data_IF_885198721403
#
_entry.id   IF_885198721403
#
_cell.length_a   1.000
_cell.length_b   1.000
_cell.length_c   1.000
_cell.angle_alpha   90.00
_cell.angle_beta   90.00
_cell.angle_gamma   90.00
#
_symmetry.space_group_name_H-M   'P 1'
#
loop_
_entity.id
_entity.type
_entity.pdbx_description
1 polymer ?
#
# COMPACT_ATOMS: atom_id res chain seq x y z
N UNK A 1 29.13 -1.64 -4.73
CA UNK A 1 28.37 -0.33 -4.41
C UNK A 1 28.01 -0.08 -3.04
N UNK A 2 27.96 0.26 -2.69
CA UNK A 2 28.09 1.02 -1.04
C UNK A 2 26.98 1.39 -0.66
N UNK A 3 26.35 0.36 0.68
CA UNK A 3 25.74 0.25 1.69
C UNK A 3 24.43 0.80 1.43
N UNK A 4 23.31 0.65 0.77
CA UNK A 4 22.07 0.53 0.86
C UNK A 4 21.99 1.11 3.14
N UNK A 5 21.66 1.67 3.15
CA UNK A 5 20.98 2.21 4.52
C UNK A 5 19.59 0.72 4.54
N UNK A 6 19.75 0.10 6.05
CA UNK A 6 18.44 -0.38 5.83
C UNK A 6 17.52 0.70 6.45
N UNK A 7 16.41 0.98 5.63
CA UNK A 7 15.19 1.94 6.24
C UNK A 7 14.40 1.24 7.29
N UNK A 8 14.30 1.52 8.69
CA UNK A 8 13.42 1.30 9.85
C UNK A 8 11.96 1.47 8.84
N UNK A 9 10.86 0.69 9.50
CA UNK A 9 9.60 0.64 9.11
C UNK A 9 8.91 2.09 9.30
N UNK A 10 9.33 3.26 10.13
CA UNK A 10 8.87 4.56 10.55
C UNK A 10 9.84 5.59 8.61
N UNK A 11 10.51 5.11 8.64
CA UNK A 11 11.27 5.72 7.31
C UNK A 11 11.01 5.17 6.20
N UNK A 12 10.68 3.84 6.11
CA UNK A 12 9.77 3.33 5.03
C UNK A 12 8.61 4.43 4.66
N UNK A 13 7.77 4.52 5.96
CA UNK A 13 6.33 5.15 6.33
C UNK A 13 6.56 7.01 5.52
N UNK A 14 7.61 7.22 5.84
CA UNK A 14 8.13 8.54 5.81
C UNK A 14 8.60 8.76 3.95
N UNK A 15 9.06 7.85 3.65
CA UNK A 15 9.89 8.09 2.19
C UNK A 15 8.94 7.59 1.19
N UNK A 16 7.67 6.92 1.23
CA UNK A 16 6.51 7.00 1.03
C UNK A 16 5.72 8.02 0.98
N UNK A 17 5.53 8.89 1.98
CA UNK A 17 5.17 10.22 1.95
C UNK A 17 5.83 11.41 0.70
N UNK A 18 7.27 11.30 0.98
CA UNK A 18 7.80 11.62 0.10
C UNK A 18 7.41 11.57 -1.20
N UNK A 19 7.43 10.63 -1.76
CA UNK A 19 7.49 9.92 -2.81
C UNK A 19 5.92 10.25 -3.32
N UNK A 20 4.73 9.47 -2.58
CA UNK A 20 3.38 10.50 -2.98
C UNK A 20 3.50 12.05 -3.29
N UNK A 21 4.38 12.86 -2.22
CA UNK A 21 4.09 14.31 -2.60
C UNK A 21 5.16 15.01 -3.28
N UNK A 22 6.01 13.66 -3.99
CA UNK A 22 6.96 14.38 -5.01
C UNK A 22 6.57 14.08 -6.77
N UNK A 23 5.85 12.93 -6.95
CA UNK A 23 5.50 12.31 -7.91
C UNK A 23 3.90 12.67 -7.67
N UNK A 24 3.04 13.02 -7.25
CA UNK A 24 1.76 13.08 -7.44
C UNK A 24 0.80 11.92 -7.83
N UNK A 25 0.50 12.47 -8.86
CA UNK A 25 -0.36 11.17 -9.70
C UNK A 25 0.46 10.57 -10.36
N UNK A 26 1.63 11.22 -11.19
CA UNK A 26 2.58 9.96 -12.02
C UNK A 26 3.20 9.27 -11.11
N UNK A 27 3.09 8.87 -9.70
CA UNK A 27 3.38 8.33 -9.21
C UNK A 27 2.21 6.93 -8.52
N UNK A 28 1.03 7.97 -8.57
CA UNK A 28 -0.12 6.49 -8.21
C UNK A 28 -0.42 6.29 -9.65
N UNK A 29 -0.46 6.76 -10.76
CA UNK A 29 -0.32 6.02 -11.69
C UNK A 29 0.48 4.65 -12.24
N UNK A 30 1.63 5.10 -11.40
CA UNK A 30 3.32 4.43 -11.78
C UNK A 30 2.72 2.52 -10.98
N UNK A 31 1.76 2.85 -9.81
CA UNK A 31 1.55 1.83 -8.86
C UNK A 31 0.08 1.42 -9.46
N UNK A 32 -0.61 1.68 -10.48
CA UNK A 32 -1.59 1.32 -10.80
C UNK A 32 -3.00 1.95 -9.46
N UNK A 33 -3.26 2.69 -9.13
CA UNK A 33 -3.91 3.61 -7.96
C UNK A 33 -4.74 4.48 -8.67
N UNK A 34 -6.24 4.31 -8.31
CA UNK A 34 -6.79 4.60 -9.01
C UNK A 34 -7.45 6.29 -8.36
N UNK A 35 -6.81 6.59 -6.66
CA UNK A 35 -6.93 7.57 -6.37
C UNK A 35 -6.47 7.49 -5.25
N UNK A 36 -5.75 8.62 -4.35
CA UNK A 36 -4.67 8.34 -3.12
C UNK A 36 -5.20 7.88 -1.86
N UNK A 37 -6.37 7.89 -1.94
CA UNK A 37 -7.51 7.21 -0.95
C UNK A 37 -7.36 5.83 -1.05
N UNK A 38 -6.95 4.78 -2.29
CA UNK A 38 -6.80 3.98 -2.35
C UNK A 38 -5.10 3.54 -1.86
N UNK A 39 -4.30 4.80 -2.50
CA UNK A 39 -3.04 4.49 -2.35
C UNK A 39 -2.59 4.34 -1.14
N UNK A 40 -2.76 5.05 0.17
CA UNK A 40 -3.07 5.17 1.45
C UNK A 40 -3.34 4.36 2.13
N UNK A 41 -4.37 3.46 1.44
CA UNK A 41 -5.04 2.24 2.65
C UNK A 41 -3.70 1.30 1.95
N UNK A 42 -3.17 0.98 0.57
CA UNK A 42 -2.33 -0.19 0.24
C UNK A 42 -1.14 -0.12 0.51
N UNK A 43 -0.75 0.83 0.69
CA UNK A 43 0.93 1.80 0.83
C UNK A 43 1.19 1.20 2.25
N UNK A 44 -0.24 1.99 3.46
CA UNK A 44 -0.34 1.71 4.64
C UNK A 44 -0.08 0.44 5.39
N UNK A 45 -1.31 -0.82 5.17
CA UNK A 45 -1.35 -1.76 5.22
C UNK A 45 -0.14 -2.56 4.80
N UNK A 46 0.64 -2.64 3.07
CA UNK A 46 1.86 -3.39 3.38
C UNK A 46 3.09 -2.98 4.02
N UNK A 47 3.06 -1.62 4.76
CA UNK A 47 4.04 -1.39 6.02
C UNK A 47 3.66 -1.96 7.06
N UNK A 48 2.96 -1.97 7.16
CA UNK A 48 2.12 -2.54 8.41
C UNK A 48 1.71 -1.15 9.26
N UNK A 49 1.19 0.18 8.63
CA UNK A 49 1.17 1.42 9.26
C UNK A 49 -0.20 2.23 8.91
N UNK A 50 -0.79 2.72 9.97
CA UNK A 50 -2.30 3.16 9.84
C UNK A 50 -1.80 3.78 8.19
N UNK A 51 -3.14 3.78 7.76
CA UNK A 51 -3.17 4.69 5.97
C UNK A 51 -3.15 6.50 6.46
N UNK A 52 -3.45 6.98 7.55
CA UNK A 52 -3.48 7.95 7.70
C UNK A 52 -2.41 8.34 8.20
N UNK A 53 -1.42 7.80 8.11
CA UNK A 53 0.08 8.05 8.88
C UNK A 53 0.27 8.37 7.20
N UNK A 54 0.70 7.78 6.06
CA UNK A 54 0.98 7.62 5.02
C UNK A 54 0.60 9.42 4.55
N UNK A 55 -0.93 9.55 4.28
CA UNK A 55 -1.71 10.91 4.05
C UNK A 55 -0.85 11.60 4.81
N UNK A 56 -0.77 12.29 6.40
CA UNK A 56 0.08 12.78 6.99
C UNK A 56 1.94 13.06 6.75
N UNK A 57 2.43 12.29 6.57
CA UNK A 57 3.40 12.35 5.47
C UNK A 57 3.16 13.33 4.36
N UNK A 58 2.77 12.43 3.74
CA UNK A 58 2.36 13.43 2.40
C UNK A 58 1.93 15.10 2.29
N UNK A 59 1.09 15.21 3.65
CA UNK A 59 0.76 16.28 3.77
C UNK A 59 1.73 17.25 4.92
N UNK A 60 2.45 16.48 5.03
CA UNK A 60 4.25 17.62 5.65
C UNK A 60 4.45 17.47 4.45
N UNK A 61 5.16 16.89 3.69
CA UNK A 61 5.92 17.41 2.39
C UNK A 61 5.27 18.11 1.21
N UNK A 62 3.88 18.07 1.07
CA UNK A 62 3.11 18.99 -0.22
C UNK A 62 3.62 20.60 -0.17
N UNK A 63 3.78 21.26 0.91
CA UNK A 63 4.86 21.88 0.84
C UNK A 63 6.18 22.37 -0.05
N UNK A 64 6.71 21.45 0.43
CA UNK A 64 8.02 21.16 -0.06
C UNK A 64 8.55 21.12 -1.65
N UNK A 65 7.44 20.42 -2.17
CA UNK A 65 7.45 20.19 -4.22
C UNK A 65 6.12 20.96 -4.71
N UNK A 66 6.43 21.59 -6.11
CA UNK A 66 5.67 21.96 -6.46
C UNK A 66 4.29 21.57 -7.14
N UNK A 67 3.29 20.98 -5.91
CA UNK A 67 1.95 20.23 -6.12
C UNK A 67 1.15 21.55 -5.73
N UNK A 68 -0.26 20.94 -6.49
CA UNK A 68 -1.33 21.59 -6.44
C UNK A 68 -1.99 21.75 -4.80
N UNK A 69 -1.71 20.13 -3.96
CA UNK A 69 -2.02 20.45 -2.95
C UNK A 69 -1.23 21.46 -1.85
N UNK A 70 -1.27 21.61 -1.24
CA UNK A 70 -0.66 22.65 -0.25
C UNK A 70 -0.09 21.95 1.05
N UNK A 71 -1.08 21.44 1.93
CA UNK A 71 -0.16 20.15 2.82
C UNK A 71 -0.28 21.10 4.22
N UNK A 72 0.44 21.08 5.07
CA UNK A 72 0.51 21.82 6.72
C UNK A 72 1.79 23.01 5.92
N UNK A 73 1.47 24.20 5.30
CA UNK A 73 1.58 25.01 4.79
C UNK A 73 2.59 25.99 6.57
N UNK A 74 1.71 26.03 7.71
CA UNK A 74 2.67 26.30 8.38
C UNK A 74 3.06 25.84 10.27
N UNK A 75 3.75 24.63 9.65
CA UNK A 75 4.65 23.80 10.17
C UNK A 75 6.15 23.53 10.12
N UNK A 76 6.89 23.71 10.65
CA UNK A 76 8.02 23.46 10.29
C UNK A 76 8.48 21.92 10.45
N UNK A 77 9.22 21.79 8.85
CA UNK A 77 9.07 19.85 8.95
C UNK A 77 10.50 19.26 10.27
N UNK A 78 9.45 18.04 10.54
CA UNK A 78 9.95 17.29 11.31
C UNK A 78 11.54 17.49 11.65
N UNK A 79 12.29 17.19 12.29
CA UNK A 79 13.73 16.84 12.07
C UNK A 79 14.12 15.44 11.78
N UNK A 80 13.28 14.48 11.84
CA UNK A 80 13.24 13.34 11.01
C UNK A 80 12.71 12.85 9.94
N UNK A 81 12.05 13.73 9.26
CA UNK A 81 11.16 13.62 7.98
C UNK A 81 11.97 13.90 6.83
N UNK A 82 12.75 15.74 7.69
CA UNK A 82 13.70 15.88 6.82
C UNK A 82 15.32 15.23 6.41
N UNK A 83 15.38 14.25 7.51
CA UNK A 83 16.80 13.63 7.34
C UNK A 83 16.28 12.23 5.97
N UNK A 84 15.09 11.68 5.85
CA UNK A 84 14.72 10.95 5.14
C UNK A 84 14.23 11.49 3.94
N UNK A 85 14.15 13.03 3.69
CA UNK A 85 13.61 13.82 2.54
C UNK A 85 15.21 14.22 2.33
N UNK A 86 16.18 14.36 2.98
CA UNK A 86 17.41 14.64 2.46
C UNK A 86 18.54 13.61 1.97
N UNK A 87 18.01 12.58 1.63
CA UNK A 87 18.16 11.33 1.91
C UNK A 87 17.61 10.40 0.48
N UNK A 88 16.56 10.83 0.11
CA UNK A 88 15.55 10.40 -1.02
C UNK A 88 15.22 11.37 -2.04
N UNK A 89 15.83 12.58 -2.09
CA UNK A 89 15.10 13.83 -2.54
C UNK A 89 16.13 13.60 -3.72
N UNK A 90 17.55 13.65 -3.73
CA UNK A 90 18.27 13.14 -5.52
C UNK A 90 18.04 12.10 -6.24
N UNK A 91 16.90 10.77 -5.00
CA UNK A 91 16.54 10.05 -6.26
C UNK A 91 15.68 9.91 -7.69
N UNK A 92 15.89 9.94 -8.79
CA UNK A 92 15.48 9.77 -9.69
C UNK A 92 13.83 8.95 -9.89
N UNK A 93 12.74 9.49 -10.44
CA UNK A 93 11.58 9.13 -10.61
C UNK A 93 11.14 7.14 -10.49
N UNK A 94 12.48 6.58 -11.34
CA UNK A 94 12.85 5.57 -11.53
C UNK A 94 13.42 4.64 -10.33
N UNK A 95 14.55 5.08 -9.81
CA UNK A 95 15.06 4.61 -8.32
C UNK A 95 14.07 4.91 -7.11
N UNK A 96 13.71 5.98 -6.71
CA UNK A 96 12.36 6.32 -6.13
C UNK A 96 11.14 5.37 -6.19
N UNK A 97 11.03 5.04 -7.61
CA UNK A 97 9.83 3.76 -7.70
C UNK A 97 10.19 2.77 -6.93
N UNK A 98 11.26 2.32 -7.89
CA UNK A 98 11.95 1.06 -7.42
C UNK A 98 12.19 0.93 -5.98
N UNK A 99 12.62 1.88 -4.99
CA UNK A 99 13.01 1.93 -3.29
C UNK A 99 11.45 1.95 -2.77
N UNK A 100 10.44 2.25 -3.50
CA UNK A 100 9.25 2.28 -2.42
C UNK A 100 8.55 1.11 -3.05
N UNK A 101 8.93 0.32 -3.94
CA UNK A 101 8.46 -0.82 -4.33
C UNK A 101 8.75 -2.10 -3.31
N UNK A 102 10.41 -1.90 -3.32
CA UNK A 102 10.84 -2.42 -2.27
C UNK A 102 10.45 -2.25 -0.83
N UNK A 103 10.05 -1.73 -0.79
CA UNK A 103 9.29 -1.69 0.90
C UNK A 103 7.97 -2.74 1.11
N UNK A 104 7.33 -2.42 -0.37
CA UNK A 104 5.73 -3.08 -0.26
C UNK A 104 5.65 -4.17 -0.83
N UNK A 105 6.07 -4.42 -1.72
CA UNK A 105 6.48 -6.22 -2.23
C UNK A 105 7.24 -6.82 -1.93
N UNK A 106 7.18 -8.05 -1.41
CA UNK A 106 8.04 -9.07 -1.08
C UNK A 106 8.43 -9.98 -2.27
N UNK A 107 9.91 -9.58 -1.75
CA UNK A 107 10.67 -10.30 -2.61
C UNK A 107 11.16 -10.01 -4.35
N UNK A 108 10.75 -8.68 -3.95
CA UNK A 108 10.59 -7.79 -5.22
C UNK A 108 12.18 -7.75 -6.53
N UNK A 109 12.68 -7.72 -5.62
CA UNK A 109 14.39 -7.93 -6.65
C UNK A 109 14.76 -9.65 -7.41
N UNK A 110 13.78 -10.56 -6.49
CA UNK A 110 13.89 -11.70 -7.04
C UNK A 110 13.16 -12.43 -8.27
N UNK A 111 12.17 -10.96 -7.78
CA UNK A 111 10.68 -11.76 -9.30
C UNK A 111 11.11 -10.44 -10.26
N UNK A 112 12.02 -9.62 -10.13
CA UNK A 112 12.77 -8.79 -11.22
C UNK A 112 13.16 -9.27 -12.25
N UNK A 113 14.30 -10.64 -11.66
CA UNK A 113 15.12 -10.84 -12.50
C UNK A 113 14.63 -12.06 -13.15
N UNK A 114 13.12 -12.75 -13.09
CA UNK A 114 12.31 -13.41 -13.80
C UNK A 114 12.07 -12.88 -15.23
N UNK A 115 11.45 -11.83 -15.09
CA UNK A 115 10.63 -10.67 -15.68
C UNK A 115 11.36 -10.29 -16.97
N UNK A 116 12.42 -10.05 -17.69
CA UNK A 116 13.07 -10.13 -18.46
C UNK A 116 12.26 -10.21 -20.29
N UNK A 117 10.47 -10.31 -19.89
CA UNK A 117 9.89 -10.28 -21.36
C UNK A 117 8.91 -9.32 -21.11
N UNK A 118 8.66 -8.90 -22.29
CA UNK A 118 7.53 -8.17 -22.28
C UNK A 118 6.03 -7.54 -22.47
N UNK A 119 5.58 -6.55 -21.73
CA UNK A 119 4.42 -6.84 -21.17
C UNK A 119 4.18 -6.92 -19.65
N UNK A 120 4.49 -5.96 -18.66
CA UNK A 120 4.92 -6.70 -17.05
C UNK A 120 4.17 -5.58 -16.45
N UNK A 121 3.46 -4.92 -16.99
CA UNK A 121 2.84 -3.38 -16.45
C UNK A 121 1.95 -3.59 -15.54
N UNK A 122 1.25 -4.78 -15.56
CA UNK A 122 -0.46 -5.61 -14.81
C UNK A 122 0.14 -6.14 -13.96
N UNK A 123 1.41 -7.05 -13.88
CA UNK A 123 1.79 -8.69 -12.76
C UNK A 123 1.98 -7.83 -11.55
N UNK A 124 3.28 -6.89 -12.04
CA UNK A 124 3.62 -6.82 -10.59
C UNK A 124 2.69 -5.36 -9.67
N UNK A 125 1.88 -4.47 -10.44
CA UNK A 125 0.98 -3.99 -9.91
C UNK A 125 -0.60 -5.18 -9.16
N UNK A 126 -0.52 -6.41 -9.59
CA UNK A 126 -1.56 -6.62 -9.24
C UNK A 126 -0.88 -7.82 -8.10
N UNK A 127 0.44 -7.76 -7.86
CA UNK A 127 1.21 -8.50 -6.75
C UNK A 127 1.04 -7.51 -5.91
N UNK A 128 1.47 -6.80 -5.73
CA UNK A 128 1.56 -5.52 -4.86
C UNK A 128 0.42 -4.92 -3.76
N UNK A 129 -0.61 -5.05 -5.43
CA UNK A 129 -2.22 -4.25 -4.99
C UNK A 129 -2.96 -6.00 -4.12
N UNK A 130 -2.61 -6.94 -4.53
CA UNK A 130 -3.20 -8.21 -4.36
C UNK A 130 -2.48 -8.16 -2.81
N UNK A 131 -1.64 -8.35 -2.45
CA UNK A 131 -1.36 -9.07 -0.33
C UNK A 131 -2.08 -7.62 0.19
N UNK A 132 -2.31 -6.17 -0.53
CA UNK A 132 -2.89 -4.94 0.40
C UNK A 132 -4.56 -5.21 0.45
N UNK A 133 -4.76 -5.93 -1.00
CA UNK A 133 -6.22 -6.23 -1.21
C UNK A 133 -7.08 -7.25 0.04
N UNK A 134 -6.19 -8.43 0.05
CA UNK A 134 -6.47 -9.73 1.05
C UNK A 134 -6.30 -9.16 2.64
N UNK A 135 -4.95 -8.07 3.32
CA UNK A 135 -4.87 -7.27 3.92
C UNK A 135 -5.85 -6.68 4.65
N UNK A 136 -6.48 -5.85 3.59
CA UNK A 136 -7.71 -4.61 4.02
C UNK A 136 -9.50 -5.46 3.74
N UNK A 137 -9.28 -6.25 3.32
CA UNK A 137 -10.10 -7.48 3.05
C UNK A 137 -10.42 -8.19 4.40
N UNK A 138 -9.42 -8.59 5.17
CA UNK A 138 -9.34 -9.90 6.77
C UNK A 138 -9.57 -8.45 7.90
N UNK A 139 -9.19 -6.95 7.38
CA UNK A 139 -9.48 -6.36 8.66
C UNK A 139 -10.70 -5.56 8.17
N UNK A 140 -11.78 -5.49 7.04
CA UNK A 140 -12.74 -5.04 7.20
C UNK A 140 -14.05 -5.31 6.53
N UNK A 141 -14.20 -6.92 6.13
CA UNK A 141 -15.14 -7.77 5.96
C UNK A 141 -16.19 -7.86 7.22
N UNK A 142 -15.85 -8.07 8.23
CA UNK A 142 -16.69 -7.94 9.44
C UNK A 142 -17.42 -6.75 9.96
N UNK A 143 -16.77 -5.72 9.11
CA UNK A 143 -17.71 -4.42 9.24
C UNK A 143 -18.60 -4.07 8.15
N UNK A 144 -18.14 -4.48 7.14
CA UNK A 144 -19.16 -4.80 5.76
C UNK A 144 -20.26 -5.71 5.75
N UNK A 145 -21.77 -5.29 5.61
CA UNK A 145 -22.97 -5.50 5.44
C UNK A 145 -23.28 -6.72 4.73
N UNK A 146 -22.14 -6.40 3.39
CA UNK A 146 -22.54 -7.43 2.44
C UNK A 146 -22.12 -8.80 3.07
N UNK A 147 -21.15 -8.97 3.91
CA UNK A 147 -20.77 -10.23 4.64
C UNK A 147 -21.38 -11.07 5.82
N UNK A 148 -22.62 -10.14 6.13
CA UNK A 148 -23.18 -10.26 7.25
C UNK A 148 -24.27 -11.97 7.15
N UNK A 149 -24.11 -12.67 8.55
CA UNK A 149 -24.30 -13.93 7.85
C UNK A 149 -23.43 -14.94 7.00
N UNK A 150 -22.33 -14.83 6.66
CA UNK A 150 -21.49 -15.88 6.03
C UNK A 150 -20.07 -16.16 7.39
N UNK A 151 -19.49 -17.01 7.14
CA UNK A 151 -18.40 -17.48 8.03
C UNK A 151 -17.89 -17.33 6.65
N UNK A 152 -16.21 -16.72 7.20
CA UNK A 152 -14.89 -16.31 6.25
C UNK A 152 -13.90 -17.41 6.30
N UNK A 153 -13.50 -17.98 5.34
CA UNK A 153 -11.94 -18.53 5.61
C UNK A 153 -11.20 -18.33 4.72
N UNK A 154 -9.94 -18.22 5.09
CA UNK A 154 -8.66 -17.68 4.74
C UNK A 154 -8.52 -19.14 3.37
N UNK A 155 -7.99 -18.82 2.92
CA UNK A 155 -7.91 -19.62 1.57
C UNK A 155 -6.64 -19.61 0.82
N UNK A 156 -5.94 -18.41 0.74
CA UNK A 156 -4.51 -17.27 -0.04
C UNK A 156 -4.05 -18.89 -0.22
N UNK A 157 -3.01 -19.64 0.96
CA UNK A 157 -2.11 -20.55 0.99
C UNK A 157 -2.76 -21.91 0.51
N UNK A 158 -3.87 -22.24 -0.06
CA UNK A 158 -4.59 -23.69 -0.52
C UNK A 158 -4.20 -23.62 -2.55
N UNK A 159 -3.96 -22.08 -2.75
CA UNK A 159 -3.85 -22.55 -4.81
C UNK A 159 -4.80 -22.48 -5.07
N UNK A 160 -6.12 -22.39 -4.57
CA UNK A 160 -6.76 -22.83 -5.35
C UNK A 160 -7.78 -21.20 -5.99
N UNK A 161 -6.52 -20.86 -6.44
CA UNK A 161 -7.27 -19.21 -7.40
C UNK A 161 -8.26 -18.42 -6.41
N UNK A 162 -8.48 -18.58 -5.40
CA UNK A 162 -9.23 -17.64 -4.66
C UNK A 162 -8.74 -17.68 -2.72
N UNK A 163 -8.88 -16.33 -2.63
CA UNK A 163 -7.96 -15.69 -1.28
C UNK A 163 -9.20 -16.13 -0.26
N UNK A 164 -10.31 -15.83 -0.31
CA UNK A 164 -11.25 -16.29 0.58
C UNK A 164 -12.31 -16.83 0.33
N UNK A 165 -13.06 -17.75 1.35
CA UNK A 165 -13.84 -18.78 0.75
C UNK A 165 -15.03 -18.26 1.55
N UNK A 166 -16.17 -17.61 1.46
CA UNK A 166 -17.77 -17.88 2.18
C UNK A 166 -18.58 -18.43 2.28
N UNK A 167 -19.17 -19.17 3.57
CA UNK A 167 -19.70 -20.08 4.19
C UNK A 167 -21.05 -19.27 4.71
N UNK A 168 -22.26 -19.66 3.92
CA UNK A 168 -23.51 -19.20 5.03
C UNK A 168 -23.61 -19.70 6.01
N UNK A 169 -24.15 -18.74 7.28
CA UNK A 169 -24.24 -19.57 8.39
C UNK A 169 -26.02 -19.75 8.69
N UNK A 170 -26.05 -21.31 8.17
CA UNK A 170 -27.85 -21.61 8.28
C UNK A 170 -28.11 -21.40 9.95
N UNK A 171 -29.01 -20.13 9.71
CA UNK A 171 -29.96 -20.57 10.78
C UNK A 171 -31.27 -21.08 10.52
N UNK A 172 -31.44 -22.39 11.04
CA UNK A 172 -32.74 -22.90 10.50
C UNK A 172 -33.72 -23.83 11.91
N UNK A 173 -33.84 -23.40 12.56
CA UNK A 173 -34.80 -24.15 13.86
C UNK A 173 -36.27 -23.60 13.07
N UNK A 174 -36.94 -23.97 12.38
CA UNK A 174 -38.50 -23.77 12.18
C UNK A 174 -39.12 -24.66 12.87
N UNK A 175 -39.67 -24.81 14.41
CA UNK A 175 -40.74 -25.20 14.81
C UNK A 175 -42.54 -24.82 13.97
N UNK A 176 -42.43 -25.80 13.65
CA UNK A 176 -44.02 -25.79 12.79
C UNK A 176 -44.52 -26.98 14.28
N UNK A 177 -45.55 -25.90 15.02
CA UNK A 177 -46.67 -26.84 16.15
C UNK A 177 -47.82 -27.51 15.07
N UNK A 178 -48.52 -28.45 14.54
CA UNK A 178 -49.22 -28.65 14.54
C UNK A 178 -50.74 -28.13 15.48
#
# INVERSE_FOLDING_TARGET
MSGFTEFSDLEKAVATGVYLSKFDKQGLDEFGFTGFGNAYNVLGYSLGVLPKSIQNYRDEFDPVFPNPRKGWRNRKLRTYCKKVLDLVDPLSFDDFTRLVKTFVIKDYDAEQYSEKAPNTDTWANRLATGGAAEEYFRLKYAEETAFSGFAVKDTTKLGCGFDFKLKLLTAVTKCYTA
#
